data_IF_969291165006
#
_entry.id   IF_969291165006
#
_cell.length_a   1.000
_cell.length_b   1.000
_cell.length_c   1.000
_cell.angle_alpha   90.00
_cell.angle_beta   90.00
_cell.angle_gamma   90.00
#
_symmetry.space_group_name_H-M   'P 1'
#
loop_
_entity.id
_entity.type
_entity.pdbx_description
1 polymer ?
#
# COMPACT_ATOMS: atom_id res chain seq x y z
N UNK A 1 -13.11 -24.73 -0.27
CA UNK A 1 -13.56 -24.15 1.45
C UNK A 1 -12.60 -23.07 1.00
N UNK A 2 -13.27 -21.88 0.35
CA UNK A 2 -13.06 -20.93 0.56
C UNK A 2 -12.74 -19.80 1.89
N UNK A 3 -11.25 -20.04 2.70
CA UNK A 3 -11.63 -19.27 4.06
C UNK A 3 -11.15 -17.91 3.99
N UNK A 4 -12.34 -17.17 4.29
CA UNK A 4 -11.78 -15.85 4.16
C UNK A 4 -11.09 -15.00 5.37
N UNK A 5 -9.72 -15.17 5.57
CA UNK A 5 -8.67 -14.56 6.05
C UNK A 5 -9.06 -12.76 6.41
N UNK A 6 -10.18 -12.63 7.31
CA UNK A 6 -10.28 -11.28 8.14
C UNK A 6 -9.63 -11.25 9.08
N UNK A 7 -8.06 -10.38 9.19
CA UNK A 7 -7.37 -10.29 10.17
C UNK A 7 -8.07 -8.69 10.89
N UNK A 8 -8.68 -9.23 12.01
CA UNK A 8 -9.40 -7.88 12.27
C UNK A 8 -8.27 -6.91 12.64
N UNK A 9 -8.68 -5.43 12.52
CA UNK A 9 -7.98 -4.35 12.71
C UNK A 9 -7.10 -3.87 14.10
N UNK A 10 -7.54 -4.55 15.48
CA UNK A 10 -6.74 -4.87 16.65
C UNK A 10 -6.09 -5.63 16.31
N UNK A 11 -5.36 -6.94 15.67
CA UNK A 11 -4.53 -7.19 15.47
C UNK A 11 -2.88 -5.85 15.54
N UNK A 12 -3.34 -5.06 14.43
CA UNK A 12 -2.63 -4.57 13.96
C UNK A 12 -2.06 -3.42 14.69
N UNK A 13 -3.10 -2.73 15.55
CA UNK A 13 -2.73 -2.06 16.30
C UNK A 13 -2.26 -2.60 17.49
N UNK A 14 -2.22 -3.98 17.91
CA UNK A 14 -1.77 -4.80 19.33
C UNK A 14 -0.42 -5.18 18.86
N UNK A 15 0.27 -5.27 17.66
CA UNK A 15 0.88 -5.27 17.05
C UNK A 15 1.92 -3.75 16.93
N UNK A 16 1.69 -3.06 16.68
CA UNK A 16 2.16 -1.80 17.09
C UNK A 16 2.58 -1.32 18.13
N UNK A 17 1.63 -1.53 19.18
CA UNK A 17 1.64 -1.03 20.55
C UNK A 17 2.76 -1.67 20.93
N UNK A 18 2.69 -2.89 20.99
CA UNK A 18 3.72 -3.99 21.46
C UNK A 18 5.21 -3.68 20.72
N UNK A 19 5.34 -3.17 19.30
CA UNK A 19 6.38 -2.67 18.77
C UNK A 19 6.99 -1.55 19.20
N UNK A 20 6.11 -0.82 19.25
CA UNK A 20 6.40 1.22 20.32
C UNK A 20 7.28 0.85 21.80
N UNK A 21 6.15 -0.16 22.52
CA UNK A 21 6.63 -0.39 23.87
C UNK A 21 8.27 -0.89 24.26
N UNK A 22 8.40 -1.91 22.84
CA UNK A 22 9.53 -2.18 22.85
C UNK A 22 10.58 -1.17 22.28
N UNK A 23 10.28 -0.38 21.23
CA UNK A 23 11.55 0.28 21.38
C UNK A 23 11.64 1.72 22.41
N UNK A 24 10.87 1.86 23.02
CA UNK A 24 11.63 2.90 24.24
C UNK A 24 11.49 4.34 23.62
N UNK A 25 10.84 4.64 22.66
CA UNK A 25 10.20 5.87 22.14
C UNK A 25 9.64 6.82 23.20
N UNK A 26 10.26 7.28 24.31
CA UNK A 26 9.34 8.07 25.13
C UNK A 26 9.27 9.14 24.76
N UNK A 27 7.41 9.38 25.41
CA UNK A 27 6.99 10.91 24.45
C UNK A 27 7.60 11.62 23.63
N UNK A 28 7.95 11.09 22.79
CA UNK A 28 8.40 12.41 21.56
C UNK A 28 8.62 11.82 20.58
N UNK A 29 7.37 10.59 19.69
CA UNK A 29 7.11 10.27 18.62
C UNK A 29 6.10 10.63 18.21
N UNK A 30 5.93 11.49 17.35
CA UNK A 30 4.44 12.03 16.65
C UNK A 30 4.34 11.28 15.46
N UNK A 31 4.66 9.75 15.66
CA UNK A 31 4.41 9.05 14.12
C UNK A 31 2.93 9.26 14.09
N UNK A 32 2.13 9.62 13.13
CA UNK A 32 0.49 10.17 13.57
C UNK A 32 -0.11 8.72 12.33
N UNK A 33 0.68 8.26 11.29
CA UNK A 33 0.06 7.09 10.48
C UNK A 33 1.42 6.26 9.90
N UNK A 34 0.86 5.05 10.13
CA UNK A 34 1.75 3.99 9.37
C UNK A 34 0.90 2.89 8.66
N UNK A 35 1.06 3.24 7.31
CA UNK A 35 0.28 2.29 6.62
C UNK A 35 0.77 1.41 5.99
N UNK A 36 0.66 -0.19 6.61
CA UNK A 36 1.65 -1.91 5.86
C UNK A 36 0.71 -2.15 5.17
N UNK A 37 1.01 -2.08 3.97
CA UNK A 37 0.32 -2.66 2.80
C UNK A 37 0.74 -3.60 1.38
N UNK A 38 0.39 -4.58 1.51
CA UNK A 38 0.73 -5.41 0.27
C UNK A 38 -0.75 -4.44 -0.83
N UNK A 39 -0.73 -4.82 -2.18
CA UNK A 39 -2.13 -4.37 -2.80
C UNK A 39 -2.97 -5.05 -3.36
N UNK A 40 -3.94 -5.49 -1.70
CA UNK A 40 -5.29 -6.12 -1.88
C UNK A 40 -6.38 -4.70 -2.02
N UNK A 41 -7.50 -5.25 -2.66
CA UNK A 41 -8.68 -4.58 -2.38
C UNK A 41 -8.57 -3.74 -0.93
N UNK A 42 -8.26 -4.42 0.20
CA UNK A 42 -8.49 -3.64 1.33
C UNK A 42 -8.13 -2.75 1.71
N UNK A 43 -6.04 -2.60 1.31
CA UNK A 43 -5.62 -1.45 1.45
C UNK A 43 -5.43 -0.63 0.71
N UNK A 44 -6.39 -0.50 -0.53
CA UNK A 44 -7.10 0.27 -1.05
C UNK A 44 -8.09 1.31 -0.40
N UNK A 45 -8.89 0.46 0.05
CA UNK A 45 -9.75 0.87 1.34
C UNK A 45 -9.06 2.07 2.52
N UNK A 46 -8.16 1.43 3.32
CA UNK A 46 -7.71 1.92 3.77
C UNK A 46 -6.71 3.97 3.46
N UNK A 47 -6.05 3.46 2.35
CA UNK A 47 -5.37 4.09 1.74
C UNK A 47 -6.13 5.08 1.04
N UNK A 48 -7.24 5.42 0.81
CA UNK A 48 -8.66 6.19 0.41
C UNK A 48 -8.56 6.62 1.81
N UNK A 49 -9.40 5.72 2.54
CA UNK A 49 -9.29 6.69 3.97
C UNK A 49 -8.67 7.43 4.28
N UNK A 50 -7.55 7.06 4.44
CA UNK A 50 -5.91 8.00 5.26
C UNK A 50 -6.36 8.75 4.19
N UNK A 51 -6.28 9.43 3.12
CA UNK A 51 -6.18 10.41 2.40
C UNK A 51 -7.70 11.62 2.40
N UNK A 52 -8.81 10.69 3.18
CA UNK A 52 -9.81 11.65 3.76
C UNK A 52 -9.74 12.20 4.87
N UNK A 53 -9.07 11.36 5.84
CA UNK A 53 -8.86 11.89 6.85
C UNK A 53 -7.36 12.50 7.42
N UNK A 54 -6.61 12.57 6.76
CA UNK A 54 -5.61 13.41 7.07
C UNK A 54 -5.39 14.57 6.10
N UNK A 55 -5.86 14.32 5.12
CA UNK A 55 -5.66 15.48 3.78
C UNK A 55 -4.53 15.12 2.81
N UNK A 56 -4.54 16.05 1.68
CA UNK A 56 -2.86 15.76 1.07
C UNK A 56 -1.83 16.33 2.06
N UNK A 57 -1.83 17.87 2.56
CA UNK A 57 -1.07 18.53 2.98
C UNK A 57 -0.71 17.21 4.46
N UNK A 58 -1.15 17.27 5.27
CA UNK A 58 -0.42 16.20 5.89
C UNK A 58 0.24 14.96 5.64
N UNK A 59 0.14 14.84 4.02
CA UNK A 59 0.76 13.66 3.98
C UNK A 59 2.54 13.43 4.17
N UNK A 60 2.55 14.76 4.38
CA UNK A 60 4.40 14.55 4.40
C UNK A 60 4.97 14.02 6.25
N UNK A 61 3.88 13.82 6.70
CA UNK A 61 3.63 13.18 7.94
C UNK A 61 3.45 11.49 8.15
N UNK A 62 3.00 11.22 7.00
CA UNK A 62 2.71 9.95 6.71
C UNK A 62 3.74 9.07 6.13
N UNK A 63 4.54 7.67 6.71
CA UNK A 63 5.48 6.68 6.08
C UNK A 63 4.99 5.47 5.57
N UNK A 64 4.63 5.17 4.70
CA UNK A 64 4.53 4.25 4.01
C UNK A 64 5.38 2.73 4.46
N UNK A 65 5.59 1.89 5.51
CA UNK A 65 5.93 1.16 5.22
C UNK A 65 5.52 -0.54 4.63
N UNK A 66 6.56 -0.94 3.94
CA UNK A 66 6.33 -2.10 3.39
C UNK A 66 7.25 -3.40 3.68
N UNK A 67 6.77 -4.71 4.18
CA UNK A 67 7.16 -5.53 4.90
C UNK A 67 7.21 -6.95 4.46
N UNK A 68 7.56 -7.84 4.91
CA UNK A 68 7.37 -9.13 4.61
C UNK A 68 8.56 -9.13 3.11
N UNK A 69 9.89 -8.49 3.04
CA UNK A 69 10.07 -8.86 2.04
C UNK A 69 11.24 -9.95 2.16
N UNK A 70 10.97 -10.80 3.43
CA UNK A 70 12.11 -11.97 3.83
C UNK A 70 11.34 -13.35 3.61
N UNK A 71 10.59 -12.88 3.22
CA UNK A 71 9.46 -14.00 2.67
C UNK A 71 9.86 -15.07 1.74
N UNK A 72 10.10 -16.66 1.48
CA UNK A 72 11.24 -17.30 0.65
C UNK A 72 10.97 -17.22 -0.57
N UNK A 73 10.11 -16.79 -1.17
CA UNK A 73 10.13 -16.75 -2.93
C UNK A 73 10.53 -15.88 -3.98
N UNK A 74 10.50 -15.04 -3.31
CA UNK A 74 11.05 -13.84 -4.06
C UNK A 74 12.75 -13.56 -4.51
N UNK A 75 13.14 -13.49 -5.42
CA UNK A 75 14.27 -13.12 -6.17
C UNK A 75 14.36 -11.60 -5.26
N UNK A 76 15.95 -11.10 -4.90
CA UNK A 76 15.82 -9.98 -4.27
C UNK A 76 15.59 -8.63 -5.52
N UNK A 77 15.75 -8.87 -6.85
CA UNK A 77 15.82 -7.86 -7.59
C UNK A 77 14.66 -7.76 -8.11
N UNK A 78 13.37 -8.87 -7.80
CA UNK A 78 12.02 -8.65 -8.45
C UNK A 78 11.40 -7.56 -7.47
N UNK A 79 11.96 -7.79 -6.20
CA UNK A 79 11.08 -6.83 -5.73
C UNK A 79 10.96 -5.35 -5.40
N UNK A 80 12.39 -4.59 -5.66
CA UNK A 80 12.53 -2.98 -5.74
C UNK A 80 11.49 -2.87 -6.81
N UNK A 81 11.70 -3.74 -8.00
CA UNK A 81 10.78 -3.92 -9.70
C UNK A 81 9.28 -3.96 -9.36
N UNK A 82 8.71 -5.09 -8.08
CA UNK A 82 7.26 -4.91 -8.16
C UNK A 82 6.74 -3.33 -7.09
N UNK A 83 7.78 -2.64 -6.06
CA UNK A 83 7.39 -1.96 -5.76
C UNK A 83 7.44 -0.40 -6.52
N UNK A 84 8.13 -0.39 -7.42
CA UNK A 84 8.35 0.64 -8.19
C UNK A 84 6.88 0.79 -9.01
N UNK A 85 6.35 -0.56 -9.38
CA UNK A 85 4.67 -0.36 -10.23
C UNK A 85 3.77 -0.08 -9.42
N UNK A 86 4.16 -0.42 -7.88
CA UNK A 86 2.99 0.03 -7.45
C UNK A 86 3.02 1.70 -6.81
N UNK A 87 4.29 1.62 -6.80
CA UNK A 87 4.29 3.59 -6.75
C UNK A 87 3.74 4.24 -7.63
N UNK A 88 3.79 3.75 -9.10
CA UNK A 88 3.21 4.36 -9.76
C UNK A 88 1.65 3.82 -10.09
N UNK A 89 1.27 2.98 -9.30
CA UNK A 89 -0.14 2.78 -8.94
C UNK A 89 -1.42 4.23 -9.11
N UNK A 90 -2.39 4.85 -8.69
CA UNK A 90 -3.06 5.77 -8.70
C UNK A 90 -3.20 5.82 -7.30
N UNK A 91 -3.05 4.95 -6.41
CA UNK A 91 -3.47 4.66 -5.19
C UNK A 91 -2.29 5.57 -4.38
N UNK A 92 -0.99 4.38 -4.57
CA UNK A 92 0.33 5.35 -3.81
C UNK A 92 1.07 6.27 -4.56
N UNK A 93 0.94 6.30 -5.74
CA UNK A 93 1.19 7.78 -6.44
C UNK A 93 0.63 8.92 -5.88
N UNK A 94 -1.01 9.06 -5.28
CA UNK A 94 -1.40 10.31 -4.69
C UNK A 94 -0.56 10.41 -3.57
N UNK A 95 -0.51 9.57 -2.65
CA UNK A 95 0.03 9.75 -1.46
C UNK A 95 2.03 9.92 -2.32
N UNK A 96 2.28 9.69 -2.30
CA UNK A 96 3.56 9.70 -3.01
C UNK A 96 3.99 11.25 -3.21
N UNK A 97 3.15 11.65 -4.33
CA UNK A 97 3.10 13.15 -4.90
C UNK A 97 2.99 14.17 -3.75
N UNK A 98 2.10 13.70 -2.85
CA UNK A 98 2.07 14.87 -1.63
C UNK A 98 3.49 14.65 -0.32
N UNK A 99 4.64 14.42 -0.89
CA UNK A 99 5.54 13.53 -0.53
C UNK A 99 5.16 12.62 1.42
N UNK A 100 4.44 12.02 1.15
CA UNK A 100 4.95 10.47 1.61
C UNK A 100 5.59 9.82 1.65
N UNK A 101 5.91 9.31 3.01
CA UNK A 101 7.24 9.03 2.78
C UNK A 101 6.88 6.99 2.61
N UNK A 102 8.39 6.37 2.56
CA UNK A 102 8.38 4.81 2.36
C UNK A 102 9.19 4.44 2.99
N UNK A 103 9.58 3.53 3.73
CA UNK A 103 10.08 2.74 4.35
C UNK A 103 9.75 1.28 4.09
N UNK A 104 11.11 0.15 3.56
CA UNK A 104 11.06 -0.59 3.60
C UNK A 104 11.60 -1.74 4.36
N UNK A 105 11.05 -1.75 5.38
CA UNK A 105 11.15 -2.61 6.75
C UNK A 105 12.03 -4.51 6.13
N UNK A 106 13.16 -4.86 6.32
CA UNK A 106 13.79 -5.89 6.22
C UNK A 106 14.16 -5.44 4.67
N UNK A 107 14.14 -4.78 3.91
CA UNK A 107 14.75 -4.46 2.60
C UNK A 107 15.94 -3.19 2.73
N UNK A 108 17.30 -3.47 2.19
CA UNK A 108 18.21 -2.05 2.45
C UNK A 108 19.01 -2.29 1.13
N UNK A 109 18.81 -0.67 0.74
CA UNK A 109 19.86 -0.71 0.02
C UNK A 109 21.56 -0.42 1.14
N UNK A 110 22.73 -1.23 0.33
CA UNK A 110 23.97 -0.87 0.54
C UNK A 110 24.98 -1.59 0.20
N UNK A 111 26.09 -0.75 -0.44
CA UNK A 111 27.05 -1.18 -1.48
C UNK A 111 26.43 -1.29 -3.01
N UNK A 112 25.68 -0.48 -3.20
CA UNK A 112 25.02 -0.28 -4.55
C UNK A 112 24.42 -1.37 -4.64
N UNK A 113 23.70 -2.24 -4.00
CA UNK A 113 22.42 -2.81 -4.08
C UNK A 113 21.33 -3.29 -3.26
N UNK A 114 20.40 -4.10 -3.40
CA UNK A 114 19.33 -4.18 -2.26
C UNK A 114 19.73 -5.14 -1.65
N UNK A 115 19.66 -5.67 -0.29
CA UNK A 115 20.00 -6.18 0.81
C UNK A 115 18.54 -6.44 1.71
N UNK A 116 18.27 -7.98 1.90
CA UNK A 116 17.57 -8.82 2.76
C UNK A 116 18.10 -8.83 4.19
N UNK A 117 17.22 -8.32 5.06
CA UNK A 117 17.38 -8.20 6.47
C UNK A 117 16.56 -9.41 6.78
N UNK A 118 17.01 -10.55 7.16
CA UNK A 118 16.22 -11.71 7.82
C UNK A 118 15.68 -11.78 8.63
N UNK A 119 14.46 -11.53 9.29
CA UNK A 119 13.76 -11.44 10.11
C UNK A 119 14.64 -12.16 11.57
N UNK A 120 14.87 -14.03 11.62
CA UNK A 120 15.53 -14.43 12.05
C UNK A 120 17.43 -14.66 12.51
N UNK A 121 17.61 -13.65 11.57
CA UNK A 121 19.15 -13.95 11.65
C UNK A 121 19.57 -12.29 12.01
N UNK A 122 18.86 -11.45 11.95
CA UNK A 122 19.20 -10.15 12.29
C UNK A 122 17.78 -8.88 12.81
N UNK A 123 17.18 -9.98 13.65
CA UNK A 123 16.31 -9.12 14.28
C UNK A 123 16.14 -7.50 15.09
N UNK A 124 17.72 -7.76 15.40
CA UNK A 124 18.25 -6.90 16.33
C UNK A 124 18.54 -5.75 15.31
N UNK A 125 19.12 -5.44 14.21
CA UNK A 125 19.68 -4.05 13.13
C UNK A 125 17.97 -3.64 12.54
N UNK A 126 17.27 -4.93 12.27
CA UNK A 126 15.45 -4.42 11.76
C UNK A 126 15.27 -3.60 12.50
N UNK A 127 15.25 -3.80 14.02
CA UNK A 127 14.49 -3.14 15.21
C UNK A 127 14.90 -1.69 15.00
N UNK A 128 16.68 -1.65 15.44
CA UNK A 128 17.38 -0.98 15.49
C UNK A 128 17.04 -0.07 13.84
N UNK A 129 17.35 -0.37 12.61
CA UNK A 129 16.80 0.55 11.21
C UNK A 129 15.35 1.08 11.55
N UNK A 130 14.26 0.72 11.93
CA UNK A 130 12.97 0.91 12.13
C UNK A 130 13.15 2.31 13.15
N UNK A 131 13.93 1.60 14.39
CA UNK A 131 13.58 2.93 15.74
C UNK A 131 14.40 4.30 14.85
N UNK A 132 15.75 4.20 14.09
CA UNK A 132 16.55 5.11 13.42
C UNK A 132 15.49 6.09 12.26
N UNK A 133 14.87 5.22 11.56
CA UNK A 133 13.61 5.52 10.49
C UNK A 133 12.78 6.22 11.53
N UNK A 134 11.67 5.81 12.20
CA UNK A 134 11.26 6.54 13.07
C UNK A 134 11.38 7.65 13.50
N UNK A 135 12.30 7.81 14.14
CA UNK A 135 13.27 8.59 15.06
C UNK A 135 13.68 10.00 13.87
N UNK A 136 13.98 9.99 12.72
CA UNK A 136 14.25 10.30 11.53
C UNK A 136 13.28 10.84 10.95
N UNK A 137 11.92 10.20 11.21
CA UNK A 137 10.69 10.82 10.14
C UNK A 137 9.92 11.62 11.12
N UNK A 138 9.95 11.50 12.18
CA UNK A 138 9.25 12.31 13.53
C UNK A 138 10.00 12.82 14.28
N UNK A 139 11.38 12.95 14.64
CA UNK A 139 11.97 14.10 15.06
C UNK A 139 11.41 15.44 15.32
N UNK A 140 10.69 15.75 13.71
CA UNK A 140 10.06 17.14 13.60
C UNK A 140 9.01 17.25 13.94
N UNK A 141 7.85 17.81 14.65
CA UNK A 141 6.87 18.08 14.72
C UNK A 141 6.28 18.89 13.60
N UNK A 142 4.89 18.34 12.83
CA UNK A 142 4.35 19.45 11.97
C UNK A 142 3.50 19.83 12.35
N UNK A 143 3.02 21.06 12.25
CA UNK A 143 1.62 21.59 12.97
C UNK A 143 0.75 21.73 11.68
N UNK A 144 0.86 20.89 10.82
CA UNK A 144 -0.05 20.58 9.80
C UNK A 144 -1.67 19.94 10.48
N UNK A 145 -2.72 20.25 10.22
CA UNK A 145 -3.74 20.10 10.96
C UNK A 145 -3.97 18.87 10.26
N UNK A 146 -4.67 17.80 10.43
CA UNK A 146 -5.41 16.52 9.80
C UNK A 146 -6.97 17.50 9.01
N UNK A 147 -7.32 17.03 7.80
CA UNK A 147 -8.16 17.61 7.20
C UNK A 147 -9.57 17.15 7.75
N UNK A 148 -9.97 16.13 8.93
CA UNK A 148 -11.35 16.19 9.04
C UNK A 148 -11.03 17.00 10.78
N UNK A 149 -10.58 17.71 11.47
CA UNK A 149 -10.24 18.73 11.83
C UNK A 149 -10.35 20.08 11.62
N UNK A 150 -9.52 20.34 10.50
CA UNK A 150 -10.30 21.34 9.77
C UNK A 150 -11.41 21.10 8.95
N UNK A 151 -11.91 20.60 8.71
CA UNK A 151 -13.56 19.98 8.14
C UNK A 151 -14.58 20.44 9.38
N UNK A 152 -14.55 19.74 10.80
CA UNK A 152 -15.04 20.26 11.87
C UNK A 152 -15.09 21.85 12.41
N UNK A 153 -13.49 22.23 12.43
CA UNK A 153 -13.16 23.73 12.73
C UNK A 153 -14.24 24.22 11.52
N UNK A 154 -14.52 24.23 10.39
CA UNK A 154 -15.11 24.90 9.32
C UNK A 154 -16.56 24.60 10.14
N UNK A 155 -17.40 23.76 10.50
CA UNK A 155 -18.53 23.89 10.80
C UNK A 155 -19.33 22.74 10.40
N UNK A 156 -18.31 21.68 9.66
CA UNK A 156 -18.83 19.97 9.60
C UNK A 156 -19.19 19.29 10.46
N UNK A 157 -20.41 18.76 10.73
CA UNK A 157 -20.43 17.66 11.33
C UNK A 157 -19.74 16.59 11.37
N UNK A 158 -19.04 15.86 12.32
CA UNK A 158 -18.63 14.54 11.69
C UNK A 158 -19.34 13.81 10.71
N UNK A 159 -20.45 13.53 10.70
CA UNK A 159 -21.85 12.82 10.03
C UNK A 159 -21.72 13.88 8.16
N UNK A 160 -20.60 14.56 8.27
CA UNK A 160 -20.86 15.66 6.61
C UNK A 160 -19.50 15.78 6.41
N UNK A 161 -18.31 15.09 7.37
CA UNK A 161 -16.98 14.98 6.87
C UNK A 161 -16.71 14.04 5.89
N UNK A 162 -15.50 14.83 4.78
CA UNK A 162 -15.26 13.36 3.22
C UNK A 162 -14.90 12.33 4.15
N UNK A 163 -14.18 12.28 5.25
CA UNK A 163 -13.94 10.70 5.83
C UNK A 163 -15.02 10.52 6.07
N UNK A 164 -16.15 10.28 6.99
CA UNK A 164 -17.56 9.54 7.26
C UNK A 164 -18.38 9.58 5.54
N UNK A 165 -18.28 10.38 4.87
CA UNK A 165 -18.98 10.32 3.97
C UNK A 165 -18.36 8.73 2.62
N UNK A 166 -17.13 8.99 2.43
CA UNK A 166 -16.68 8.10 1.87
C UNK A 166 -17.04 6.47 2.87
N UNK A 167 -16.82 6.37 4.34
CA UNK A 167 -16.85 5.39 4.91
C UNK A 167 -18.71 4.77 4.96
N UNK A 168 -19.62 5.77 4.53
CA UNK A 168 -20.85 5.17 4.14
C UNK A 168 -20.89 4.99 2.77
N UNK A 169 -20.34 5.60 1.62
CA UNK A 169 -20.94 5.21 0.57
C UNK A 169 -19.94 3.44 0.24
N UNK A 170 -18.68 3.44 0.62
CA UNK A 170 -17.91 2.10 0.72
C UNK A 170 -18.56 1.23 1.74
N UNK A 171 -19.45 1.63 2.13
CA UNK A 171 -20.18 0.71 3.45
C UNK A 171 -21.29 0.10 2.30
N UNK A 172 -22.07 1.04 1.38
CA UNK A 172 -23.31 0.27 0.42
C UNK A 172 -23.29 -0.43 -0.96
N UNK A 173 -22.23 -0.23 -1.37
CA UNK A 173 -21.50 -0.79 -2.23
C UNK A 173 -21.23 -2.31 -1.95
N UNK A 174 -21.19 -3.08 -0.54
CA UNK A 174 -21.03 -4.01 0.26
C UNK A 174 -21.91 -4.53 0.30
N UNK A 175 -23.28 -3.86 0.68
CA UNK A 175 -24.53 -4.53 0.61
C UNK A 175 -25.29 -5.25 -0.43
N UNK A 176 -25.06 -4.38 -1.47
CA UNK A 176 -25.74 -4.83 -3.07
C UNK A 176 -25.38 -6.00 -3.60
N UNK A 177 -23.67 -6.43 -3.37
CA UNK A 177 -23.14 -7.31 -3.58
C UNK A 177 -23.78 -9.04 -3.44
N UNK A 178 -23.89 -8.60 -2.30
CA UNK A 178 -24.45 -9.90 -1.49
C UNK A 178 -25.98 -10.50 -1.83
N UNK A 179 -26.98 -9.57 -2.29
CA UNK A 179 -28.48 -9.47 -2.64
C UNK A 179 -28.22 -10.13 -4.02
N UNK A 180 -27.48 -10.24 -4.78
CA UNK A 180 -27.98 -10.46 -6.29
C UNK A 180 -27.03 -11.94 -6.30
N UNK A 181 -26.46 -12.62 -5.45
CA UNK A 181 -26.16 -13.74 -5.55
C UNK A 181 -26.80 -15.34 -4.85
N UNK A 182 -28.36 -14.74 -3.96
CA UNK A 182 -29.08 -15.17 -3.52
C UNK A 182 -30.13 -15.61 -4.88
N UNK A 183 -30.15 -14.74 -6.03
CA UNK A 183 -31.38 -14.54 -7.24
C UNK A 183 -30.86 -15.75 -8.37
N UNK A 184 -29.95 -16.66 -8.32
CA UNK A 184 -29.23 -17.36 -9.90
C UNK A 184 -29.14 -18.85 -9.43
N UNK A 185 -30.34 -19.75 -8.83
CA UNK A 185 -30.30 -21.03 -9.05
C UNK A 185 -31.24 -20.79 -10.27
N UNK A 186 -30.71 -21.97 -10.66
CA UNK A 186 -31.82 -23.20 -12.12
C UNK A 186 -31.99 -22.16 -12.98
N UNK A 187 -31.00 -22.77 -14.73
CA UNK A 187 -31.56 -23.07 -15.11
C UNK A 187 -30.23 -22.84 -16.45
N UNK A 188 -29.83 -24.58 -16.34
CA UNK A 188 -28.79 -24.70 -17.66
C UNK A 188 -29.72 -25.99 -18.14
N UNK A 189 -29.91 -25.10 -19.52
CA UNK A 189 -29.81 -25.60 -20.72
C UNK A 189 -28.75 -26.15 -21.55
N UNK A 190 -28.53 -27.56 -21.63
CA UNK A 190 -27.63 -27.90 -22.26
C UNK A 190 -27.87 -27.83 -23.88
N UNK A 191 -26.76 -27.08 -23.98
CA UNK A 191 -26.29 -27.36 -25.79
C UNK A 191 -25.12 -27.98 -26.22
N UNK A 192 -25.83 -28.76 -27.12
CA UNK A 192 -24.07 -30.04 -27.63
C UNK A 192 -23.17 -29.48 -28.06
N UNK A 193 -21.49 -30.01 -28.36
CA UNK A 193 -20.75 -30.02 -28.54
C UNK A 193 -20.48 -30.07 -30.32
N UNK A 194 -20.06 -29.12 -30.92
CA UNK A 194 -19.79 -29.18 -32.22
C UNK A 194 -18.22 -28.83 -32.47
N UNK A 195 -17.47 -29.62 -32.64
CA UNK A 195 -16.10 -30.01 -32.99
C UNK A 195 -15.54 -29.47 -34.40
N UNK A 196 -14.89 -28.02 -34.60
CA UNK A 196 -14.15 -27.72 -36.24
C UNK A 196 -13.01 -27.62 -35.95
N UNK A 197 -12.45 -28.41 -36.75
CA UNK A 197 -10.73 -28.29 -37.05
C UNK A 197 -10.93 -27.02 -38.13
N UNK A 198 -9.96 -26.13 -38.17
CA UNK A 198 -9.86 -25.07 -39.05
C UNK A 198 -8.22 -24.90 -39.31
N UNK A 199 -7.34 -25.27 -39.66
CA UNK A 199 -5.97 -24.22 -39.77
C UNK A 199 -6.41 -23.02 -40.99
N UNK A 200 -5.31 -22.34 -40.80
CA UNK A 200 -4.92 -20.78 -41.19
C UNK A 200 -3.68 -20.27 -40.87
N UNK A 201 -2.67 -20.27 -41.47
CA UNK A 201 -1.40 -19.61 -41.45
C UNK A 201 -1.25 -17.88 -41.44
N UNK A 202 -0.38 -17.50 -40.56
CA UNK A 202 -0.26 -16.54 -40.11
C UNK A 202 0.26 -15.55 -41.03
N UNK A 203 -0.41 -14.29 -41.09
CA UNK A 203 0.71 -13.23 -42.01
C UNK A 203 1.73 -12.71 -41.23
N UNK A 204 3.24 -12.74 -41.83
CA UNK A 204 3.77 -11.83 -41.57
C UNK A 204 3.48 -10.45 -41.12
N UNK A 205 3.91 -9.79 -39.94
CA UNK A 205 3.72 -8.47 -39.65
C UNK A 205 5.37 -8.07 -39.81
N UNK A 206 5.75 -7.45 -40.40
CA UNK A 206 6.99 -6.23 -40.38
C UNK A 206 6.78 -5.34 -39.72
N UNK A 207 6.94 -4.91 -38.45
CA UNK A 207 7.03 -4.08 -37.16
C UNK A 207 8.55 -3.53 -37.18
N UNK A 208 8.36 -2.34 -37.84
CA UNK A 208 9.51 -1.51 -37.09
C UNK A 208 9.39 -0.85 -35.87
N UNK A 209 10.55 -1.48 -35.34
CA UNK A 209 10.80 -1.05 -33.69
C UNK A 209 11.00 0.46 -33.32
N UNK A 210 9.97 1.24 -32.31
CA UNK A 210 10.38 2.34 -31.98
C UNK A 210 10.98 2.40 -30.61
N UNK A 211 12.43 3.60 -31.24
CA UNK A 211 13.59 3.61 -29.91
C UNK A 211 12.79 3.99 -28.80
N UNK A 212 13.41 3.21 -27.40
CA UNK A 212 12.92 3.51 -26.15
C UNK A 212 12.94 5.38 -26.27
N UNK A 213 12.16 6.19 -26.04
CA UNK A 213 12.48 7.11 -25.12
C UNK A 213 12.76 7.00 -23.86
N UNK A 214 14.06 7.45 -23.54
CA UNK A 214 14.77 8.62 -22.01
C UNK A 214 13.38 8.09 -20.66
N UNK A 215 13.67 6.63 -20.70
CA UNK A 215 13.31 6.30 -19.02
C UNK A 215 14.27 7.13 -18.11
N UNK A 216 13.24 7.84 -17.67
CA UNK A 216 13.88 8.50 -15.75
C UNK A 216 14.67 7.71 -15.14
N UNK A 217 15.47 7.25 -15.28
CA UNK A 217 16.41 6.00 -14.64
C UNK A 217 15.44 5.56 -13.37
N UNK A 218 14.94 4.75 -13.09
CA UNK A 218 14.32 4.11 -11.84
C UNK A 218 15.33 4.21 -10.15
N UNK A 219 16.59 4.13 -10.26
CA UNK A 219 17.52 4.46 -9.45
C UNK A 219 17.37 6.16 -9.38
N UNK A 220 16.79 6.98 -9.52
CA UNK A 220 16.76 8.46 -8.90
C UNK A 220 15.62 8.68 -7.99
N UNK A 221 14.40 7.67 -8.66
CA UNK A 221 13.20 7.94 -7.72
C UNK A 221 13.30 7.25 -6.74
N UNK A 222 14.08 5.85 -6.62
CA UNK A 222 14.59 5.16 -5.28
C UNK A 222 15.85 5.74 -4.34
N UNK A 223 16.50 7.19 -4.99
CA UNK A 223 17.64 7.68 -4.24
C UNK A 223 17.25 8.81 -3.69
N UNK A 224 15.83 8.98 -3.73
CA UNK A 224 14.91 9.84 -2.76
C UNK A 224 14.86 9.00 -1.42
N UNK A 225 14.82 8.19 -1.26
CA UNK A 225 15.12 7.01 0.01
C UNK A 225 15.91 6.80 0.79
N UNK A 226 17.08 7.63 0.28
CA UNK A 226 18.59 7.18 0.79
C UNK A 226 18.48 7.75 2.65
N UNK A 227 18.92 7.51 3.20
CA UNK A 227 19.20 7.95 5.04
C UNK A 227 20.07 8.95 4.77
#
# INVERSE_FOLDING_TARGET
MNGTVTAPLGSLASGWKAFLDKTQCGNSAGADFIIVTGPTGVARKILIWVKHFCGNEYMVNVTIVTTKWDMKDDEIDGKPKRYATWSESDLLQSLLLHKAKTFHHGLIWDNDHWQKLFLKKRDEERALRAKRMIHKCYSDFSNDPLQIYNEIAHGRTISTTSTERWLKTGSVTRQSINLDSANRGLDIAEVPNATQKSSSDPPQISGREPEPQSSTSWTELLKGARP
#
